data_IF_155208964273
#
_entry.id   IF_155208964273
#
_cell.length_a   1.000
_cell.length_b   1.000
_cell.length_c   1.000
_cell.angle_alpha   90.00
_cell.angle_beta   90.00
_cell.angle_gamma   90.00
#
_symmetry.space_group_name_H-M   'P 1'
#
loop_
_entity.id
_entity.type
_entity.pdbx_description
1 polymer ?
#
# COMPACT_ATOMS: atom_id res chain seq x y z
N UNK A 1 26.10 -0.30 -1.55
CA UNK A 1 24.52 0.07 -1.55
C UNK A 1 23.41 -1.18 -0.51
N UNK A 2 23.17 -0.91 0.19
CA UNK A 2 21.81 -1.67 0.99
C UNK A 2 20.73 -1.57 0.51
N UNK A 3 20.33 -2.34 -0.47
CA UNK A 3 19.16 -2.65 -0.96
C UNK A 3 18.21 -2.66 0.81
N UNK A 4 17.57 -1.32 0.77
CA UNK A 4 16.45 -1.11 2.13
C UNK A 4 15.85 -2.62 1.97
N UNK A 5 15.91 -3.82 2.76
CA UNK A 5 15.23 -4.86 2.96
C UNK A 5 13.73 -4.67 3.41
N UNK A 6 12.74 -3.56 3.11
CA UNK A 6 12.00 -3.54 4.19
C UNK A 6 11.08 -3.72 2.61
N UNK A 7 10.45 -3.95 3.42
CA UNK A 7 8.75 -4.93 2.63
C UNK A 7 7.74 -3.61 1.95
N UNK A 8 7.02 -3.87 0.78
CA UNK A 8 5.83 -2.99 0.56
C UNK A 8 4.81 -3.22 1.33
N UNK A 9 3.76 -2.91 2.26
CA UNK A 9 2.69 -3.30 2.39
C UNK A 9 1.66 -2.57 1.85
N UNK A 10 1.23 -3.82 1.33
CA UNK A 10 -0.28 -3.28 0.25
C UNK A 10 -1.58 -3.79 0.84
N UNK A 11 -2.24 -2.68 0.99
CA UNK A 11 -3.80 -2.92 1.52
C UNK A 11 -4.56 -2.33 0.27
N UNK A 12 -5.24 -4.19 0.37
CA UNK A 12 -6.35 -4.41 -0.98
C UNK A 12 -7.56 -3.94 -0.56
N UNK A 13 -7.85 -2.84 -1.47
CA UNK A 13 -9.01 -2.48 -1.66
C UNK A 13 -9.18 -0.79 -0.89
N UNK A 14 -10.04 -0.05 -1.36
CA UNK A 14 -10.20 0.99 -0.43
C UNK A 14 -11.69 1.19 0.26
N UNK A 15 -11.96 1.11 1.13
CA UNK A 15 -13.25 1.03 2.31
C UNK A 15 -12.94 1.34 3.34
N UNK A 16 -14.07 1.88 4.44
CA UNK A 16 -13.88 1.96 5.32
C UNK A 16 -13.16 1.88 6.61
N UNK A 17 -12.29 0.63 6.58
CA UNK A 17 -11.23 0.54 7.62
C UNK A 17 -10.08 0.13 6.70
N UNK A 18 -10.06 1.15 5.57
CA UNK A 18 -8.60 1.12 5.20
C UNK A 18 -7.16 1.92 5.41
N UNK A 19 -8.37 3.56 6.24
CA UNK A 19 -7.71 4.15 6.97
C UNK A 19 -6.93 3.33 8.82
N UNK A 20 -8.22 2.32 9.31
CA UNK A 20 -7.82 1.98 10.38
C UNK A 20 -6.56 0.92 9.90
N UNK A 21 -6.70 -0.08 8.78
CA UNK A 21 -5.58 -0.33 8.75
C UNK A 21 -4.36 -0.03 8.58
N UNK A 22 -4.17 1.18 7.86
CA UNK A 22 -3.27 2.07 7.38
C UNK A 22 -2.50 2.49 9.17
N UNK A 23 -2.97 2.89 10.04
CA UNK A 23 -2.77 3.01 11.20
C UNK A 23 -2.50 1.91 12.02
N UNK A 24 -2.80 0.92 11.87
CA UNK A 24 -2.21 -0.08 12.69
C UNK A 24 -0.50 -0.25 11.94
N UNK A 25 -0.72 -0.79 10.56
CA UNK A 25 0.38 -0.68 10.11
C UNK A 25 1.79 0.26 10.13
N UNK A 26 1.62 1.40 10.00
CA UNK A 26 2.06 2.69 10.45
C UNK A 26 2.92 2.87 12.24
N UNK A 27 2.02 2.44 13.19
CA UNK A 27 2.17 1.96 14.55
C UNK A 27 2.97 0.78 14.98
N UNK A 28 3.14 -0.51 13.95
CA UNK A 28 3.59 -1.64 13.69
C UNK A 28 5.24 -1.32 13.21
N UNK A 29 5.60 0.17 12.71
CA UNK A 29 6.76 0.57 12.02
C UNK A 29 6.39 0.30 10.63
N UNK A 30 5.82 -0.07 9.93
CA UNK A 30 5.75 0.27 8.85
C UNK A 30 5.80 1.45 8.07
N UNK A 31 6.81 1.46 7.11
CA UNK A 31 7.10 2.77 6.22
C UNK A 31 6.72 3.09 4.97
N UNK A 32 6.74 2.01 4.22
CA UNK A 32 6.39 1.63 2.72
C UNK A 32 4.72 1.34 2.49
N UNK A 33 3.78 2.34 2.49
CA UNK A 33 2.28 1.75 2.67
C UNK A 33 1.76 2.10 0.98
N UNK A 34 1.24 1.29 0.53
CA UNK A 34 0.42 1.72 -0.27
C UNK A 34 -0.88 0.98 -0.71
N UNK A 35 -1.91 1.73 -1.20
CA UNK A 35 -3.26 1.02 -0.77
C UNK A 35 -4.07 0.80 -2.34
N UNK A 36 -4.26 -0.16 -2.66
CA UNK A 36 -4.96 -0.58 -3.78
C UNK A 36 -6.78 0.01 -3.95
N UNK A 37 -6.74 0.83 -5.07
CA UNK A 37 -8.21 1.47 -5.21
C UNK A 37 -8.75 1.52 -6.30
N UNK A 38 -9.73 -0.07 -6.28
CA UNK A 38 -10.50 -0.53 -7.72
C UNK A 38 -11.44 0.76 -8.20
N UNK A 39 -11.79 1.41 -7.52
CA UNK A 39 -12.56 2.55 -8.02
C UNK A 39 -11.57 3.86 -8.64
N UNK A 40 -10.26 3.57 -8.25
CA UNK A 40 -9.54 4.61 -9.33
C UNK A 40 -9.21 3.88 -10.83
N UNK A 41 -9.03 4.76 -11.53
CA UNK A 41 -8.71 4.55 -13.32
C UNK A 41 -7.60 4.78 -13.70
N UNK A 42 -6.81 6.17 -12.68
CA UNK A 42 -5.75 6.38 -13.45
C UNK A 42 -5.26 7.59 -12.51
N UNK A 43 -3.83 7.95 -12.11
CA UNK A 43 -3.61 9.37 -11.25
C UNK A 43 -3.22 8.47 -9.80
N UNK A 44 -2.08 8.02 -9.23
CA UNK A 44 -1.57 7.49 -7.73
C UNK A 44 -1.98 8.91 -6.90
N UNK A 45 -2.75 9.07 -5.87
CA UNK A 45 -2.39 9.82 -5.02
C UNK A 45 -1.81 9.61 -3.26
N UNK A 46 -1.21 11.00 -3.34
CA UNK A 46 -0.51 10.27 -1.95
C UNK A 46 -1.28 11.44 -0.49
N UNK A 47 -1.30 10.88 0.12
CA UNK A 47 -2.30 11.48 1.11
C UNK A 47 -1.08 10.72 2.56
N UNK A 48 -0.11 11.77 2.94
CA UNK A 48 0.75 11.71 4.06
C UNK A 48 1.71 10.51 3.45
N UNK A 49 2.43 9.61 4.05
CA UNK A 49 3.56 8.41 3.84
C UNK A 49 2.22 7.33 2.86
N UNK A 50 1.53 7.36 2.87
CA UNK A 50 0.59 6.74 2.29
C UNK A 50 0.57 6.65 0.33
N UNK A 51 0.58 5.75 -0.44
CA UNK A 51 -0.01 5.92 -1.65
C UNK A 51 -1.52 5.07 -2.34
N UNK A 52 -2.14 5.66 -3.14
CA UNK A 52 -3.21 5.27 -3.75
C UNK A 52 -3.48 5.09 -5.18
N UNK A 53 -3.18 3.62 -5.29
CA UNK A 53 -3.03 3.41 -7.15
C UNK A 53 -4.01 2.75 -7.74
N UNK A 54 -4.34 2.75 -8.74
CA UNK A 54 -5.10 1.58 -9.67
C UNK A 54 -4.34 0.54 -9.58
N UNK A 55 -5.05 -0.35 -10.08
CA UNK A 55 -4.38 -1.70 -10.75
C UNK A 55 -3.49 -1.91 -11.03
N UNK A 56 -3.16 -1.14 -12.25
CA UNK A 56 -2.48 -0.86 -13.44
C UNK A 56 -0.83 -0.71 -12.92
N UNK A 57 -0.82 0.79 -12.06
CA UNK A 57 -0.09 1.66 -11.52
C UNK A 57 0.58 1.05 -10.59
N UNK A 58 -0.15 0.28 -9.58
CA UNK A 58 0.50 -0.53 -8.36
C UNK A 58 1.08 -1.85 -8.69
N UNK A 59 1.33 -2.20 -9.52
CA UNK A 59 2.18 -3.78 -10.29
C UNK A 59 3.18 -2.91 -10.76
N UNK A 60 3.12 -1.79 -10.98
CA UNK A 60 4.36 -1.00 -11.89
C UNK A 60 5.43 -0.54 -10.95
N UNK A 61 4.46 -0.53 -9.13
CA UNK A 61 5.07 0.10 -8.23
C UNK A 61 5.69 -0.89 -7.15
N UNK A 62 4.63 -1.66 -7.08
CA UNK A 62 5.44 -3.11 -6.40
C UNK A 62 6.62 -3.68 -6.40
N UNK A 63 6.85 -3.63 -7.89
CA UNK A 63 7.91 -4.42 -8.53
C UNK A 63 9.27 -3.65 -8.54
N UNK A 64 9.44 -2.91 -7.91
CA UNK A 64 10.82 -2.52 -7.60
C UNK A 64 10.60 -2.73 -5.87
N UNK A 65 10.55 -3.31 -5.32
CA UNK A 65 10.92 -4.06 -4.37
C UNK A 65 11.08 -5.56 -4.04
N UNK A 66 11.79 -5.86 -3.14
CA UNK A 66 12.10 -7.20 -2.98
C UNK A 66 11.11 -8.43 -2.22
N UNK A 67 10.23 -7.47 -1.70
CA UNK A 67 8.60 -8.13 -1.09
C UNK A 67 8.15 -7.26 -0.72
N UNK A 68 6.87 -7.92 -1.34
CA UNK A 68 5.37 -7.27 -0.60
C UNK A 68 4.87 -7.96 -0.35
N UNK A 69 4.13 -8.02 1.16
CA UNK A 69 3.05 -8.06 2.17
C UNK A 69 1.71 -7.65 1.84
N UNK A 70 0.79 -8.19 1.73
CA UNK A 70 -0.66 -7.92 1.34
C UNK A 70 -1.82 -7.99 2.69
N UNK A 71 -2.52 -7.44 2.65
CA UNK A 71 -3.50 -6.67 3.84
C UNK A 71 -4.80 -6.74 3.35
N UNK A 72 -5.79 -7.33 3.67
CA UNK A 72 -7.31 -7.33 3.57
C UNK A 72 -7.71 -7.44 4.60
N UNK A 73 -8.94 -6.29 5.02
CA UNK A 73 -9.45 -6.86 6.19
C UNK A 73 -10.54 -7.63 5.59
N UNK A 74 -11.01 -8.54 6.64
CA UNK A 74 -12.55 -9.99 6.33
C UNK A 74 -12.74 -9.69 7.61
N UNK A 75 -13.88 -9.31 7.30
CA UNK A 75 -14.85 -9.69 8.56
C UNK A 75 -14.83 -11.17 8.68
#
# INVERSE_FOLDING_TARGET
>A
MELINTPIHVVLGFDQYTEYMIRRLQKDGAVNICVLDYHRTVGGMQHDSVFYFAPGELKEYIAVFDQAIFHKYIR
#
